data_IF_579367437944
#
_entry.id   IF_579367437944
#
_cell.length_a   1.000
_cell.length_b   1.000
_cell.length_c   1.000
_cell.angle_alpha   90.00
_cell.angle_beta   90.00
_cell.angle_gamma   90.00
#
_symmetry.space_group_name_H-M   'P 1'
#
loop_
_entity.id
_entity.type
_entity.pdbx_description
1 polymer ?
#
# COMPACT_ATOMS: atom_id res chain seq x y z
N UNK A 1 -50.70 79.29 -47.35
CA UNK A 1 -50.86 79.93 -45.68
C UNK A 1 -49.40 79.13 -45.20
N UNK A 2 -48.50 79.95 -45.20
CA UNK A 2 -47.38 79.52 -44.61
C UNK A 2 -47.44 79.15 -42.92
N UNK A 3 -48.15 78.20 -42.67
CA UNK A 3 -47.61 77.82 -40.81
C UNK A 3 -46.43 77.71 -40.55
N UNK A 4 -45.73 78.59 -40.03
CA UNK A 4 -44.20 78.53 -39.60
C UNK A 4 -44.55 78.12 -37.94
N UNK A 5 -43.98 76.87 -37.17
CA UNK A 5 -43.67 76.57 -36.05
C UNK A 5 -43.25 77.68 -35.24
N UNK A 6 -43.69 78.10 -34.02
CA UNK A 6 -43.38 78.97 -33.15
C UNK A 6 -42.05 78.17 -32.89
N UNK A 7 -41.45 79.77 -32.43
CA UNK A 7 -39.68 79.31 -31.71
C UNK A 7 -39.88 78.25 -30.31
N UNK A 8 -41.14 78.55 -29.80
CA UNK A 8 -41.12 77.88 -28.16
C UNK A 8 -41.27 76.39 -28.26
N UNK A 9 -42.42 75.65 -29.48
CA UNK A 9 -42.17 74.83 -29.76
C UNK A 9 -40.96 74.23 -29.84
N UNK A 10 -40.36 74.55 -30.99
CA UNK A 10 -38.77 74.25 -31.93
C UNK A 10 -38.05 73.69 -30.36
N UNK A 11 -38.09 75.01 -29.18
CA UNK A 11 -36.93 75.04 -28.00
C UNK A 11 -37.29 73.45 -27.21
N UNK A 12 -38.80 73.44 -27.49
CA UNK A 12 -38.73 71.98 -26.38
C UNK A 12 -38.52 71.23 -26.86
N UNK A 13 -38.96 70.61 -28.51
CA UNK A 13 -38.49 69.74 -29.13
C UNK A 13 -37.02 69.58 -29.88
N UNK A 14 -36.33 70.42 -29.04
CA UNK A 14 -34.74 70.75 -29.75
C UNK A 14 -34.10 69.33 -29.06
N UNK A 15 -34.16 69.25 -27.71
CA UNK A 15 -33.37 68.45 -26.68
C UNK A 15 -32.99 67.18 -27.69
N UNK A 16 -34.32 65.94 -28.06
CA UNK A 16 -35.11 65.15 -28.44
C UNK A 16 -34.63 64.91 -30.17
N UNK A 17 -34.63 66.63 -30.80
CA UNK A 17 -34.14 66.31 -31.93
C UNK A 17 -32.70 66.26 -32.03
N UNK A 18 -32.03 66.55 -30.99
CA UNK A 18 -30.19 67.00 -30.61
C UNK A 18 -30.05 64.94 -30.44
N UNK A 19 -31.06 64.49 -29.92
CA UNK A 19 -30.67 63.14 -29.16
C UNK A 19 -31.04 61.98 -30.82
N UNK A 20 -31.68 62.61 -31.66
CA UNK A 20 -32.08 61.42 -33.35
C UNK A 20 -33.77 61.22 -32.62
N UNK A 21 -34.55 61.62 -31.72
CA UNK A 21 -35.29 60.53 -31.05
C UNK A 21 -36.95 60.99 -31.69
N UNK A 22 -36.84 62.37 -32.19
CA UNK A 22 -37.84 62.36 -33.05
C UNK A 22 -37.96 62.04 -34.65
N UNK A 23 -39.90 62.41 -35.17
CA UNK A 23 -40.29 61.42 -36.42
C UNK A 23 -39.46 62.37 -37.34
N UNK A 24 -39.73 61.63 -38.77
CA UNK A 24 -38.58 62.13 -40.19
C UNK A 24 -39.41 63.13 -40.74
N UNK A 25 -40.98 63.52 -39.88
CA UNK A 25 -41.86 64.58 -40.22
C UNK A 25 -41.40 65.85 -39.11
N UNK A 26 -41.07 65.73 -37.84
CA UNK A 26 -40.66 66.68 -37.25
C UNK A 26 -39.34 67.06 -37.25
N UNK A 27 -38.66 66.20 -38.05
CA UNK A 27 -37.01 66.09 -37.80
C UNK A 27 -36.76 67.29 -39.64
N UNK A 28 -37.68 66.94 -40.36
CA UNK A 28 -38.08 67.80 -41.58
C UNK A 28 -38.23 69.49 -41.43
N UNK A 29 -39.64 70.07 -40.31
CA UNK A 29 -40.14 71.08 -40.39
C UNK A 29 -38.82 71.81 -39.42
N UNK A 30 -38.12 71.09 -38.49
CA UNK A 30 -37.47 71.87 -37.31
C UNK A 30 -35.78 72.07 -38.24
N UNK A 31 -35.22 71.35 -39.49
CA UNK A 31 -34.38 71.68 -40.13
C UNK A 31 -34.79 73.58 -41.29
N UNK A 32 -35.73 72.82 -41.64
CA UNK A 32 -36.27 74.61 -41.94
C UNK A 32 -36.46 75.27 -41.03
N UNK A 33 -36.99 75.45 -40.32
CA UNK A 33 -36.63 76.24 -39.21
C UNK A 33 -35.33 77.35 -38.70
N UNK A 34 -34.19 75.92 -38.40
CA UNK A 34 -33.10 76.29 -38.20
C UNK A 34 -32.24 77.00 -39.39
N UNK A 35 -32.80 76.96 -41.06
CA UNK A 35 -32.25 77.29 -41.71
C UNK A 35 -32.65 79.04 -41.68
N UNK A 36 -34.11 79.00 -41.23
CA UNK A 36 -34.79 80.38 -40.90
C UNK A 36 -34.70 81.60 -39.83
N UNK A 37 -34.27 81.06 -38.96
CA UNK A 37 -34.20 80.80 -37.18
C UNK A 37 -32.43 80.96 -37.03
N UNK A 38 -31.89 82.42 -36.81
CA UNK A 38 -30.52 82.60 -36.19
C UNK A 38 -30.90 81.97 -34.54
N UNK A 39 -31.45 82.82 -33.95
CA UNK A 39 -31.53 82.33 -32.47
C UNK A 39 -31.80 80.99 -32.08
N UNK A 40 -32.53 79.85 -32.75
CA UNK A 40 -32.84 78.80 -32.41
C UNK A 40 -31.33 77.92 -33.42
N UNK A 41 -31.12 78.08 -34.20
CA UNK A 41 -29.53 77.69 -34.84
C UNK A 41 -28.57 77.45 -33.44
N UNK A 42 -28.33 79.30 -33.07
CA UNK A 42 -27.40 78.99 -31.55
C UNK A 42 -27.65 78.49 -30.43
N UNK A 43 -28.85 77.83 -30.24
CA UNK A 43 -29.11 76.65 -29.20
C UNK A 43 -28.90 75.45 -29.58
N UNK A 44 -29.09 74.95 -30.76
CA UNK A 44 -28.79 73.81 -30.92
C UNK A 44 -27.41 73.71 -30.97
N UNK A 45 -26.58 74.68 -32.38
CA UNK A 45 -25.18 74.19 -32.36
C UNK A 45 -24.56 74.31 -30.41
N UNK A 46 -25.04 74.82 -29.63
CA UNK A 46 -24.58 75.13 -28.26
C UNK A 46 -24.77 73.88 -27.75
N UNK A 47 -25.95 73.59 -27.71
CA UNK A 47 -26.53 72.04 -27.20
C UNK A 47 -25.92 71.25 -28.17
N UNK A 48 -25.32 70.91 -29.37
CA UNK A 48 -24.87 70.03 -29.82
C UNK A 48 -23.63 69.98 -29.19
N UNK A 49 -22.93 71.10 -29.22
CA UNK A 49 -21.54 71.59 -28.36
C UNK A 49 -21.24 71.05 -27.50
N UNK A 50 -22.21 71.08 -26.29
CA UNK A 50 -21.97 70.44 -25.34
C UNK A 50 -22.41 69.13 -25.28
N UNK A 51 -22.94 68.45 -25.95
CA UNK A 51 -22.66 66.74 -26.72
C UNK A 51 -21.67 66.25 -26.98
N UNK A 52 -21.22 67.19 -27.91
CA UNK A 52 -20.30 66.60 -28.58
C UNK A 52 -18.58 67.08 -27.81
N UNK A 53 -18.74 68.36 -26.55
CA UNK A 53 -17.63 68.60 -26.30
C UNK A 53 -17.31 67.95 -24.37
N UNK A 54 -18.18 67.37 -24.48
CA UNK A 54 -17.47 65.77 -23.34
C UNK A 54 -17.06 65.04 -23.65
N UNK A 55 -17.01 64.93 -25.47
CA UNK A 55 -16.17 63.97 -25.90
C UNK A 55 -14.30 64.25 -26.77
N UNK A 56 -13.74 64.97 -26.30
CA UNK A 56 -12.43 65.57 -26.88
C UNK A 56 -11.71 66.42 -25.66
N UNK A 57 -11.11 65.63 -25.34
CA UNK A 57 -10.11 65.44 -24.89
C UNK A 57 -9.95 64.08 -24.21
N UNK A 58 -10.79 63.00 -25.22
CA UNK A 58 -10.48 61.87 -24.31
C UNK A 58 -9.86 61.18 -25.36
N UNK A 59 -8.07 61.62 -25.20
CA UNK A 59 -7.01 59.94 -25.47
C UNK A 59 -7.88 59.24 -24.49
N UNK A 60 -8.32 58.57 -25.16
CA UNK A 60 -9.41 57.18 -24.28
C UNK A 60 -9.13 57.12 -22.86
N UNK A 61 -9.93 57.61 -22.18
CA UNK A 61 -9.87 57.09 -20.05
C UNK A 61 -9.62 55.97 -20.42
N UNK A 62 -8.78 55.37 -20.08
CA UNK A 62 -8.64 53.85 -19.44
C UNK A 62 -9.95 54.20 -18.54
N UNK A 63 -11.21 53.79 -18.93
CA UNK A 63 -12.07 53.47 -18.24
C UNK A 63 -11.26 52.28 -17.28
N UNK A 64 -10.10 52.52 -15.67
CA UNK A 64 -9.96 51.92 -15.18
C UNK A 64 -10.94 50.69 -14.56
N UNK A 65 -11.23 49.49 -15.16
CA UNK A 65 -11.73 48.80 -14.80
C UNK A 65 -11.34 48.11 -13.65
N UNK A 66 -11.71 49.13 -12.31
CA UNK A 66 -11.49 49.03 -11.27
C UNK A 66 -11.87 47.96 -10.59
N UNK A 67 -12.79 47.44 -10.89
CA UNK A 67 -13.46 45.97 -10.79
C UNK A 67 -13.22 45.07 -10.89
N UNK A 68 -12.45 44.73 -12.52
CA UNK A 68 -11.19 43.68 -12.59
C UNK A 68 -9.71 43.81 -11.90
N UNK A 69 -9.50 45.35 -12.33
CA UNK A 69 -7.82 44.82 -11.23
C UNK A 69 -7.87 44.98 -10.20
N UNK A 70 -9.04 45.14 -9.17
CA UNK A 70 -9.07 44.77 -7.93
C UNK A 70 -9.52 43.06 -7.81
N UNK A 71 -10.36 42.76 -8.44
CA UNK A 71 -10.86 41.36 -8.74
C UNK A 71 -9.81 40.56 -9.17
N UNK A 72 -8.88 40.81 -10.19
CA UNK A 72 -7.38 40.29 -10.39
C UNK A 72 -6.58 40.36 -9.22
N UNK A 73 -6.27 41.19 -8.83
CA UNK A 73 -5.66 41.31 -7.47
C UNK A 73 -5.94 40.41 -6.33
N UNK A 74 -7.73 40.40 -6.12
CA UNK A 74 -7.33 39.64 -5.17
C UNK A 74 -7.86 38.14 -5.40
N UNK A 75 -8.33 37.66 -6.90
CA UNK A 75 -8.14 36.55 -7.30
C UNK A 75 -6.65 35.60 -7.41
N UNK A 76 -5.75 36.75 -7.47
CA UNK A 76 -4.29 36.64 -7.91
C UNK A 76 -3.70 36.19 -6.36
N UNK A 77 -4.24 36.87 -5.34
CA UNK A 77 -3.70 36.87 -4.29
C UNK A 77 -4.20 35.51 -3.48
N UNK A 78 -5.22 35.17 -3.59
CA UNK A 78 -6.43 34.03 -3.64
C UNK A 78 -5.90 32.68 -3.94
N UNK A 79 -5.09 33.11 -5.05
CA UNK A 79 -4.23 31.94 -6.24
C UNK A 79 -3.23 31.65 -5.96
N UNK A 80 -2.19 32.51 -5.56
CA UNK A 80 -0.73 32.46 -4.83
C UNK A 80 -1.17 32.26 -3.20
N UNK A 81 -2.18 32.50 -2.71
CA UNK A 81 -2.67 31.55 -1.31
C UNK A 81 -2.82 29.86 -1.59
N UNK A 82 -4.09 29.91 -2.67
CA UNK A 82 -4.05 28.89 -2.44
C UNK A 82 -3.27 27.65 -3.05
N UNK A 83 -2.18 28.27 -4.13
CA UNK A 83 -0.84 27.61 -4.59
C UNK A 83 -0.09 27.35 -3.75
N UNK A 84 0.27 27.78 -2.55
CA UNK A 84 1.01 28.04 -1.31
C UNK A 84 1.00 27.07 -0.50
N UNK A 85 -0.53 26.79 -0.28
CA UNK A 85 -1.24 25.92 0.48
C UNK A 85 -1.12 24.85 -0.15
N UNK A 86 -0.84 24.27 -1.56
CA UNK A 86 -1.01 23.21 -2.18
C UNK A 86 0.32 22.81 -2.41
N UNK A 87 1.30 23.63 -2.42
CA UNK A 87 2.96 23.65 -2.48
C UNK A 87 3.14 23.35 -1.01
N UNK A 88 2.84 23.52 0.03
CA UNK A 88 3.01 23.24 1.16
C UNK A 88 2.52 21.86 1.64
N UNK A 89 1.22 21.74 1.03
CA UNK A 89 0.52 20.09 1.35
C UNK A 89 1.94 18.72 0.52
N UNK A 90 1.91 19.28 -0.75
CA UNK A 90 2.62 18.91 -1.55
C UNK A 90 4.04 18.44 -1.24
N UNK A 91 4.60 19.38 -0.52
CA UNK A 91 5.86 19.58 -0.34
C UNK A 91 5.73 18.41 1.14
N UNK A 92 4.73 18.64 2.24
CA UNK A 92 4.81 17.72 3.28
C UNK A 92 4.57 15.83 2.71
N UNK A 93 3.96 15.91 1.92
CA UNK A 93 3.17 14.46 0.96
C UNK A 93 4.39 13.94 0.84
N UNK A 94 5.61 14.97 -0.16
CA UNK A 94 6.42 14.12 -1.13
C UNK A 94 7.27 13.90 0.55
N UNK A 95 8.02 14.65 1.14
CA UNK A 95 8.87 14.58 2.45
C UNK A 95 7.90 12.82 3.01
N UNK A 96 6.81 12.71 3.29
CA UNK A 96 6.47 11.51 3.84
C UNK A 96 6.70 10.18 3.12
N UNK A 97 6.02 10.46 1.51
CA UNK A 97 6.39 9.33 0.80
C UNK A 97 7.94 9.15 0.38
N UNK A 98 9.02 10.26 0.31
CA UNK A 98 10.31 9.98 -0.46
C UNK A 98 10.74 9.93 1.09
N UNK A 99 11.22 10.49 1.92
CA UNK A 99 12.04 10.60 2.96
C UNK A 99 11.82 10.03 4.19
N UNK A 100 10.37 10.08 4.65
CA UNK A 100 10.39 9.55 5.75
C UNK A 100 9.91 7.61 5.45
N UNK A 101 9.08 7.89 5.05
CA UNK A 101 8.57 6.29 4.96
C UNK A 101 7.07 5.93 5.65
N UNK A 102 7.27 4.72 5.41
CA UNK A 102 6.10 4.13 6.34
C UNK A 102 6.81 2.50 6.86
N UNK A 103 6.49 2.20 8.23
CA UNK A 103 7.05 0.85 8.57
C UNK A 103 6.01 -0.41 7.25
N UNK A 104 6.98 -1.32 7.16
CA UNK A 104 6.20 -2.34 6.16
C UNK A 104 7.21 -3.68 6.93
N UNK A 105 6.51 -4.47 6.67
CA UNK A 105 6.72 -5.75 6.65
C UNK A 105 6.83 -6.83 4.97
N UNK A 106 6.39 -5.97 4.01
CA UNK A 106 6.87 -6.46 2.74
C UNK A 106 8.47 -6.36 2.00
N UNK A 107 8.88 -7.37 3.02
CA UNK A 107 10.31 -7.63 2.92
C UNK A 107 10.91 -8.73 3.10
N UNK A 108 11.91 -9.55 2.21
CA UNK A 108 12.36 -10.82 2.73
C UNK A 108 13.60 -10.75 3.24
N UNK A 109 13.81 -11.66 4.16
CA UNK A 109 15.47 -11.61 4.53
C UNK A 109 16.63 -12.94 4.21
N UNK A 110 17.38 -12.46 2.81
CA UNK A 110 17.91 -13.05 2.54
C UNK A 110 18.91 -13.81 3.45
N UNK A 111 19.62 -13.52 4.21
CA UNK A 111 20.64 -14.42 5.45
C UNK A 111 20.51 -13.57 6.77
N UNK A 112 21.01 -14.42 8.02
CA UNK A 112 20.63 -13.86 8.92
C UNK A 112 22.15 -14.59 9.95
N UNK A 113 22.74 -14.19 10.07
CA UNK A 113 24.45 -14.10 10.95
C UNK A 113 24.26 -14.08 12.03
N UNK A 114 24.24 -14.82 13.16
CA UNK A 114 24.55 -14.39 14.55
C UNK A 114 26.14 -14.38 15.32
N UNK A 115 26.54 -13.61 15.39
CA UNK A 115 28.09 -13.54 15.82
C UNK A 115 28.03 -12.74 17.36
N UNK A 116 28.24 -13.64 18.04
CA UNK A 116 28.36 -13.17 19.62
C UNK A 116 26.71 -12.44 19.94
N UNK A 117 27.24 -11.50 20.09
CA UNK A 117 26.16 -9.95 20.14
C UNK A 117 25.78 -9.46 18.92
N UNK A 118 26.42 -9.48 18.20
CA UNK A 118 26.24 -8.77 16.31
C UNK A 118 25.53 -9.90 15.36
N UNK A 119 24.20 -9.34 15.12
CA UNK A 119 23.31 -9.72 14.33
C UNK A 119 23.34 -8.98 12.85
N UNK A 120 24.14 -9.52 11.91
CA UNK A 120 24.05 -9.35 10.41
C UNK A 120 23.00 -9.82 9.99
N UNK A 121 21.89 -9.12 9.12
CA UNK A 121 20.91 -9.04 8.39
C UNK A 121 20.64 -8.29 7.63
N UNK A 122 20.72 -9.42 6.11
CA UNK A 122 20.45 -8.91 4.60
C UNK A 122 19.06 -9.17 4.31
N UNK A 123 18.32 -8.44 3.51
CA UNK A 123 17.18 -8.44 2.87
C UNK A 123 16.98 -7.67 1.78
N UNK A 124 15.43 -7.95 0.96
CA UNK A 124 15.42 -6.88 -0.06
C UNK A 124 13.52 -7.20 0.29
N UNK A 125 13.15 -5.47 -0.34
CA UNK A 125 12.17 -5.26 -0.30
C UNK A 125 11.34 -6.20 -1.32
N UNK A 126 9.77 -6.82 -1.18
CA UNK A 126 9.55 -7.80 -2.03
C UNK A 126 8.80 -6.79 -3.25
N UNK A 127 8.10 -5.71 -2.57
CA UNK A 127 7.79 -4.55 -3.72
C UNK A 127 9.00 -3.93 -4.53
N UNK A 128 8.69 -4.34 -5.60
CA UNK A 128 9.82 -3.32 -6.82
C UNK A 128 9.53 -2.12 -6.75
N UNK A 129 8.75 -1.00 -6.20
CA UNK A 129 8.49 0.22 -5.97
C UNK A 129 8.89 0.54 -4.91
N UNK A 130 9.36 -0.63 -3.70
CA UNK A 130 9.21 0.10 -2.59
C UNK A 130 10.96 -0.29 -2.10
N UNK A 131 11.33 1.01 -1.57
CA UNK A 131 12.85 1.09 -1.26
C UNK A 131 13.30 0.82 -0.11
N UNK A 132 14.46 0.46 0.76
CA UNK A 132 14.74 0.66 1.89
C UNK A 132 15.18 2.12 2.41
N UNK A 133 14.48 2.37 3.64
CA UNK A 133 14.76 4.04 4.13
C UNK A 133 15.58 3.67 5.41
N UNK A 134 15.08 2.41 6.32
CA UNK A 134 16.03 2.72 7.44
C UNK A 134 15.15 1.65 8.07
N UNK A 135 15.74 1.65 9.56
CA UNK A 135 14.75 0.28 10.40
C UNK A 135 14.56 1.18 11.98
N UNK A 136 14.55 -0.09 12.76
CA UNK A 136 14.01 0.87 13.99
C UNK A 136 13.51 -0.45 14.74
N UNK A 137 13.79 -0.15 16.02
CA UNK A 137 13.89 -1.54 17.49
C UNK A 137 12.47 -1.28 17.58
N UNK A 138 11.55 -1.56 18.16
CA UNK A 138 10.28 -1.50 18.54
C UNK A 138 10.14 -2.26 19.77
N UNK A 139 10.01 -2.14 21.23
CA UNK A 139 9.59 -2.80 22.25
C UNK A 139 8.19 -3.44 22.25
N UNK A 140 8.08 -5.48 22.11
CA UNK A 140 6.71 -5.83 22.14
C UNK A 140 7.12 -7.07 22.77
N UNK A 141 6.17 -7.19 23.82
CA UNK A 141 5.93 -8.23 24.31
C UNK A 141 7.16 -8.92 24.95
N UNK A 142 7.68 -7.78 25.95
CA UNK A 142 9.44 -8.09 26.33
C UNK A 142 10.68 -8.65 25.33
N UNK A 143 10.38 -8.34 24.14
CA UNK A 143 11.38 -9.07 23.56
C UNK A 143 11.38 -7.46 22.45
N UNK A 144 12.33 -7.18 21.24
CA UNK A 144 12.73 -6.23 20.53
C UNK A 144 12.63 -6.85 19.06
N UNK A 145 11.50 -6.03 18.76
CA UNK A 145 11.27 -6.32 16.80
C UNK A 145 12.23 -5.21 16.32
N UNK A 146 12.34 -5.48 14.84
CA UNK A 146 13.39 -5.51 13.72
C UNK A 146 11.73 -4.34 12.93
N UNK A 147 11.64 -3.59 12.96
CA UNK A 147 10.70 -2.69 12.20
C UNK A 147 11.22 -1.94 10.71
N UNK A 148 11.69 -2.47 9.55
CA UNK A 148 12.21 -2.15 8.52
C UNK A 148 11.31 -0.82 8.16
N UNK A 149 11.35 0.41 7.52
CA UNK A 149 10.96 1.61 6.86
C UNK A 149 11.40 1.62 6.02
N UNK A 150 10.15 1.58 4.82
CA UNK A 150 10.33 1.68 3.27
C UNK A 150 9.90 3.56 2.73
N UNK A 151 10.26 3.64 1.07
CA UNK A 151 9.97 4.67 0.89
C UNK A 151 9.64 4.71 -0.72
N UNK A 152 9.35 5.46 -0.97
CA UNK A 152 8.88 5.53 -2.57
C UNK A 152 10.64 5.86 -3.27
N UNK A 153 11.24 5.63 -4.60
CA UNK A 153 12.24 5.30 -5.09
C UNK A 153 12.59 7.20 -5.59
N UNK A 154 13.91 7.69 -4.91
CA UNK A 154 14.17 8.76 -5.44
C UNK A 154 15.44 9.21 -6.24
N UNK A 155 15.68 10.38 -6.47
CA UNK A 155 16.81 10.51 -7.33
C UNK A 155 18.26 10.18 -6.67
N UNK A 156 18.20 9.78 -5.04
CA UNK A 156 19.33 9.50 -4.33
C UNK A 156 19.03 7.76 -3.50
N UNK A 157 18.01 7.35 -3.80
CA UNK A 157 17.39 6.46 -2.83
C UNK A 157 16.46 5.82 -3.78
N UNK A 158 17.31 4.32 -4.20
CA UNK A 158 16.86 3.92 -5.65
C UNK A 158 16.70 1.89 -4.47
N UNK A 159 17.41 1.54 -4.04
CA UNK A 159 17.50 0.32 -3.14
C UNK A 159 17.02 -0.26 -2.65
N UNK A 160 16.04 -1.37 -2.85
CA UNK A 160 15.45 -2.06 -1.99
C UNK A 160 15.89 -3.06 -0.93
N UNK A 161 17.42 -3.11 -1.56
CA UNK A 161 18.23 -4.33 -0.71
C UNK A 161 18.78 -3.13 0.72
N UNK A 162 19.00 -4.43 1.74
CA UNK A 162 19.31 -3.44 3.00
C UNK A 162 20.30 -4.42 3.37
N UNK A 163 21.18 -4.13 4.27
CA UNK A 163 22.54 -4.61 5.16
C UNK A 163 22.35 -4.04 6.26
N UNK A 164 21.99 -4.69 7.57
CA UNK A 164 21.95 -4.41 9.01
C UNK A 164 22.58 -4.74 9.77
N UNK A 165 23.49 -4.19 10.60
CA UNK A 165 24.24 -4.59 11.53
C UNK A 165 23.50 -4.19 12.95
N UNK A 166 23.17 -5.10 13.77
CA UNK A 166 22.32 -4.92 14.70
C UNK A 166 23.30 -5.47 15.96
N UNK A 167 22.33 -5.51 16.87
CA UNK A 167 22.98 -5.81 18.53
C UNK A 167 21.94 -6.66 18.89
N UNK A 168 22.20 -8.15 19.86
CA UNK A 168 21.00 -8.12 20.58
C UNK A 168 20.95 -7.57 21.71
N UNK A 169 19.49 -7.33 21.75
CA UNK A 169 18.90 -6.43 23.00
C UNK A 169 19.19 -7.04 24.17
N UNK A 170 20.02 -6.23 25.07
CA UNK A 170 20.67 -6.70 26.41
C UNK A 170 19.72 -6.96 27.26
N UNK A 171 19.56 -7.51 28.60
CA UNK A 171 18.70 -8.26 29.47
C UNK A 171 18.06 -8.98 29.20
N UNK A 172 18.06 -10.35 28.58
CA UNK A 172 17.96 -11.60 28.23
C UNK A 172 16.90 -11.29 27.22
N UNK A 173 16.85 -10.19 26.18
CA UNK A 173 15.63 -10.29 25.83
C UNK A 173 15.64 -10.66 24.11
N UNK A 174 14.86 -11.13 24.03
CA UNK A 174 14.82 -11.73 22.63
C UNK A 174 14.89 -10.53 21.37
N UNK A 175 14.85 -10.78 20.10
CA UNK A 175 15.46 -10.11 18.71
C UNK A 175 14.52 -10.69 17.73
N UNK A 176 13.09 -10.27 17.19
CA UNK A 176 12.43 -10.35 16.07
C UNK A 176 12.73 -10.14 14.73
N UNK A 177 12.69 -10.76 13.74
CA UNK A 177 13.12 -10.17 12.62
C UNK A 177 12.07 -11.17 11.51
N UNK A 178 11.07 -10.94 11.10
CA UNK A 178 9.99 -10.89 10.00
C UNK A 178 9.96 -12.81 10.16
N UNK A 179 9.57 -13.38 11.52
CA UNK A 179 9.16 -14.17 11.34
C UNK A 179 10.60 -15.10 12.65
N UNK A 180 11.75 -15.18 11.90
CA UNK A 180 12.85 -15.02 12.87
C UNK A 180 12.98 -14.94 14.12
N UNK A 181 13.10 -16.10 14.97
CA UNK A 181 13.45 -15.35 16.39
C UNK A 181 14.95 -15.52 16.54
N UNK A 182 15.62 -14.52 17.01
CA UNK A 182 16.93 -14.28 17.88
C UNK A 182 16.79 -14.44 19.34
N UNK A 183 17.34 -15.67 19.73
CA UNK A 183 16.89 -15.68 21.46
C UNK A 183 18.35 -14.83 22.26
N UNK A 184 18.06 -14.53 23.12
CA UNK A 184 19.33 -13.94 23.90
C UNK A 184 20.19 -14.60 23.97
N UNK A 185 20.27 -15.98 24.00
CA UNK A 185 21.56 -16.74 23.41
C UNK A 185 22.17 -16.11 22.51
N UNK A 186 21.80 -16.23 21.34
CA UNK A 186 22.26 -16.15 20.08
C UNK A 186 21.96 -17.13 19.31
N UNK A 187 20.82 -18.09 19.60
CA UNK A 187 20.18 -19.03 18.80
C UNK A 187 19.38 -18.34 18.00
N UNK A 188 19.23 -18.56 16.64
CA UNK A 188 18.22 -18.62 15.81
C UNK A 188 17.33 -19.53 15.28
N UNK A 189 15.90 -19.30 15.74
CA UNK A 189 15.29 -19.90 15.50
C UNK A 189 14.17 -19.18 14.13
N UNK A 190 14.42 -20.34 13.26
CA UNK A 190 13.74 -19.91 12.03
C UNK A 190 11.62 -19.62 11.73
N UNK A 191 11.30 -19.21 10.96
CA UNK A 191 10.48 -18.62 10.65
C UNK A 191 9.64 -19.73 11.03
N UNK A 192 9.53 -21.17 9.92
CA UNK A 192 9.18 -22.64 10.46
C UNK A 192 8.87 -22.97 11.73
N UNK A 193 9.78 -23.21 12.41
CA UNK A 193 9.59 -23.36 14.03
C UNK A 193 9.17 -22.97 14.59
N UNK A 194 9.13 -21.05 14.17
CA UNK A 194 8.20 -20.46 15.51
C UNK A 194 6.64 -21.19 14.74
N UNK A 195 6.07 -20.81 13.91
CA UNK A 195 5.30 -21.12 13.02
C UNK A 195 4.32 -22.66 13.84
N UNK A 196 5.00 -23.68 13.42
CA UNK A 196 4.87 -25.04 13.96
C UNK A 196 5.13 -25.34 15.44
N UNK A 197 5.69 -24.11 16.14
CA UNK A 197 5.59 -24.39 17.69
C UNK A 197 4.35 -23.62 18.00
N UNK A 198 3.66 -22.41 17.74
CA UNK A 198 2.09 -21.86 17.58
C UNK A 198 1.26 -23.35 17.27
N UNK A 199 1.63 -23.65 16.27
CA UNK A 199 0.58 -24.91 15.65
C UNK A 199 -0.01 -26.04 16.21
N UNK A 200 1.19 -26.30 17.49
CA UNK A 200 0.92 -27.71 18.53
C UNK A 200 -0.86 -27.94 18.25
N UNK A 201 -0.61 -29.27 18.56
CA UNK A 201 -2.20 -29.60 18.31
C UNK A 201 -2.04 -30.63 19.47
N UNK A 202 -3.10 -30.26 20.87
CA UNK A 202 -2.94 -30.99 21.75
C UNK A 202 -4.11 -32.32 21.54
N UNK A 203 -4.56 -32.78 20.54
CA UNK A 203 -4.91 -34.12 20.05
C UNK A 203 -5.65 -34.13 18.73
N UNK A 204 -5.60 -34.97 17.44
CA UNK A 204 -5.22 -35.49 16.56
C UNK A 204 -6.74 -35.25 16.35
N UNK A 205 -8.08 -35.24 17.27
CA UNK A 205 -9.16 -35.03 16.38
C UNK A 205 -10.02 -33.64 16.00
N UNK A 206 -8.73 -32.97 15.96
CA UNK A 206 -8.91 -31.17 15.96
C UNK A 206 -8.48 -31.24 14.02
N UNK A 207 -9.71 -31.78 12.93
CA UNK A 207 -9.04 -31.93 11.44
C UNK A 207 -8.37 -30.64 11.45
N UNK A 208 -9.07 -29.43 12.19
CA UNK A 208 -8.35 -27.92 11.70
C UNK A 208 -6.91 -27.56 11.91
N UNK A 209 -6.74 -28.04 13.32
CA UNK A 209 -5.67 -28.14 13.73
C UNK A 209 -4.34 -28.70 12.80
N UNK A 210 -4.78 -30.46 12.43
CA UNK A 210 -3.96 -30.79 11.80
C UNK A 210 -3.96 -30.81 10.64
N UNK A 211 -5.02 -29.87 9.75
CA UNK A 211 -4.50 -28.99 8.71
C UNK A 211 -3.68 -27.92 8.65
N UNK A 212 -3.52 -26.79 9.64
CA UNK A 212 -2.66 -25.91 9.99
C UNK A 212 -1.15 -26.48 10.01
N UNK A 213 -0.98 -27.96 10.46
CA UNK A 213 0.06 -28.30 11.08
C UNK A 213 0.69 -29.07 9.66
N UNK A 214 -0.06 -29.67 8.73
CA UNK A 214 0.60 -30.33 7.39
C UNK A 214 0.78 -29.35 6.25
N UNK A 215 0.00 -28.28 6.48
CA UNK A 215 -0.14 -27.04 5.51
C UNK A 215 1.48 -26.14 5.96
N UNK A 216 1.13 -25.81 7.03
CA UNK A 216 2.69 -25.20 7.87
C UNK A 216 4.09 -26.12 7.31
N UNK A 217 3.90 -27.06 7.30
CA UNK A 217 5.15 -28.26 7.41
C UNK A 217 5.28 -28.32 5.58
N UNK A 218 4.18 -27.56 4.82
CA UNK A 218 4.32 -27.67 2.97
C UNK A 218 3.98 -29.16 2.47
N UNK A 219 3.28 -30.17 3.68
CA UNK A 219 3.45 -31.78 3.04
C UNK A 219 2.86 -31.28 1.31
N UNK A 220 2.13 -30.97 1.15
CA UNK A 220 1.11 -31.07 -0.06
C UNK A 220 1.71 -30.31 -1.07
N UNK A 221 2.43 -29.41 -1.01
CA UNK A 221 3.85 -28.54 -1.54
C UNK A 221 5.00 -29.32 -1.87
N UNK A 222 5.11 -30.11 -1.32
CA UNK A 222 6.61 -30.76 -1.90
C UNK A 222 6.33 -32.41 -2.42
N UNK A 223 5.03 -32.80 -1.63
CA UNK A 223 5.28 -34.02 -1.66
C UNK A 223 3.05 -34.58 -2.69
N UNK A 224 2.45 -33.42 -3.03
CA UNK A 224 0.87 -33.97 -3.90
C UNK A 224 0.28 -33.90 -3.13
N UNK A 225 -0.87 -33.63 -3.77
CA UNK A 225 -2.12 -33.48 -2.46
C UNK A 225 -2.47 -34.73 -1.80
N UNK A 226 -3.09 -34.85 -1.02
CA UNK A 226 -3.49 -36.26 0.16
C UNK A 226 -4.81 -35.78 0.76
N UNK A 227 -5.43 -37.04 0.99
CA UNK A 227 -6.72 -37.04 1.78
C UNK A 227 -6.49 -37.75 3.82
N UNK A 228 -6.88 -36.91 4.50
CA UNK A 228 -6.81 -37.10 5.95
C UNK A 228 -7.93 -38.20 6.62
N UNK A 229 -7.17 -39.89 6.67
CA UNK A 229 -7.75 -40.53 7.91
C UNK A 229 -7.18 -40.79 9.13
N UNK A 230 -8.17 -40.62 10.02
CA UNK A 230 -7.83 -40.81 11.19
C UNK A 230 -8.23 -41.96 12.00
N UNK A 231 -7.55 -42.52 13.34
CA UNK A 231 -7.23 -43.47 13.88
C UNK A 231 -7.52 -43.16 15.43
N UNK A 232 -8.94 -43.35 16.51
CA UNK A 232 -8.83 -42.51 17.59
C UNK A 232 -9.55 -43.36 18.60
N UNK A 233 -10.29 -44.58 18.04
CA UNK A 233 -10.42 -45.40 19.01
C UNK A 233 -10.17 -46.35 19.46
N UNK A 234 -8.31 -46.48 19.07
CA UNK A 234 -7.65 -47.43 19.92
C UNK A 234 -5.87 -46.38 19.81
N UNK A 235 -5.42 -47.31 21.30
CA UNK A 235 -4.26 -46.54 20.89
C UNK A 235 -3.34 -47.49 20.64
N UNK A 236 -1.74 -46.88 20.03
CA UNK A 236 -1.88 -45.34 19.53
C UNK A 236 -2.37 -44.27 18.88
N UNK A 237 -2.73 -43.92 18.70
CA UNK A 237 -3.66 -42.43 17.58
C UNK A 237 -3.24 -42.63 16.80
N UNK A 238 -3.38 -42.23 15.31
CA UNK A 238 -3.02 -42.88 14.24
C UNK A 238 -3.41 -41.52 13.10
N UNK A 239 -2.94 -41.22 12.55
CA UNK A 239 -2.90 -40.38 11.65
C UNK A 239 -2.12 -40.82 10.14
N UNK A 240 -3.24 -41.04 9.24
CA UNK A 240 -2.93 -41.84 7.73
C UNK A 240 -2.83 -40.88 6.89
N UNK A 241 -1.71 -40.21 6.06
CA UNK A 241 -2.11 -39.24 5.00
C UNK A 241 -1.81 -40.32 3.34
N UNK A 242 -3.67 -39.96 2.74
CA UNK A 242 -3.84 -40.59 1.48
C UNK A 242 -3.42 -39.83 -0.10
N UNK A 243 -2.51 -40.28 -0.67
CA UNK A 243 -1.58 -39.39 -1.54
C UNK A 243 -2.41 -39.64 -2.80
N UNK A 244 -2.66 -38.55 -3.45
CA UNK A 244 -3.52 -38.94 -4.54
C UNK A 244 -2.69 -38.68 -6.01
N UNK A 245 -1.37 -38.67 -6.26
CA UNK A 245 -0.59 -38.43 -7.36
C UNK A 245 0.25 -39.23 -6.81
N UNK A 246 0.97 -39.86 -8.21
CA UNK A 246 2.08 -40.79 -8.55
C UNK A 246 3.16 -39.82 -8.03
N UNK A 247 4.34 -40.46 -7.58
CA UNK A 247 5.67 -40.01 -7.76
C UNK A 247 6.77 -40.90 -8.37
N UNK A 248 7.67 -40.86 -8.94
CA UNK A 248 8.79 -41.20 -9.81
C UNK A 248 9.79 -41.59 -8.51
N UNK A 249 10.34 -41.17 -7.77
CA UNK A 249 10.91 -41.34 -6.93
C UNK A 249 10.48 -41.77 -5.24
N UNK A 250 10.20 -42.87 -5.03
CA UNK A 250 9.52 -43.27 -4.21
C UNK A 250 10.74 -43.32 -2.94
N UNK A 251 12.42 -43.51 -3.33
CA UNK A 251 13.22 -43.23 -1.79
C UNK A 251 13.24 -41.50 -1.29
N UNK A 252 13.26 -40.76 -2.49
CA UNK A 252 13.35 -39.26 -1.65
C UNK A 252 11.74 -39.17 -1.17
N UNK A 253 10.66 -39.59 -1.58
CA UNK A 253 9.40 -39.82 -0.86
C UNK A 253 9.64 -40.11 0.56
N UNK A 254 9.83 -41.56 0.28
CA UNK A 254 10.09 -42.08 1.56
C UNK A 254 10.64 -41.30 2.86
N UNK A 255 12.08 -40.58 2.71
CA UNK A 255 12.64 -39.85 3.25
C UNK A 255 11.90 -38.71 3.95
N UNK A 256 11.57 -37.93 2.98
CA UNK A 256 11.16 -36.74 3.15
C UNK A 256 9.32 -37.06 4.00
N UNK A 257 8.71 -37.71 3.35
CA UNK A 257 7.70 -38.27 4.69
C UNK A 257 7.96 -38.68 6.22
N UNK A 258 8.89 -39.63 6.02
CA UNK A 258 9.47 -40.03 7.50
C UNK A 258 9.36 -38.67 8.38
N UNK A 259 10.44 -37.45 7.87
CA UNK A 259 11.31 -36.62 8.32
C UNK A 259 9.86 -35.58 8.69
N UNK A 260 8.98 -35.18 8.18
CA UNK A 260 7.41 -34.63 8.41
C UNK A 260 6.36 -35.55 9.22
N UNK A 261 6.63 -36.44 9.01
CA UNK A 261 5.99 -37.69 10.30
C UNK A 261 6.37 -37.60 11.35
N UNK A 262 7.74 -37.74 11.94
CA UNK A 262 7.86 -37.39 13.05
C UNK A 262 7.86 -35.95 13.44
N UNK A 263 7.86 -34.52 12.75
CA UNK A 263 6.91 -33.01 13.24
C UNK A 263 6.00 -33.63 13.61
N UNK A 264 4.94 -34.37 12.40
CA UNK A 264 3.78 -34.49 13.20
C UNK A 264 3.48 -35.06 14.51
N UNK A 265 4.34 -36.02 14.78
CA UNK A 265 4.07 -36.82 15.89
C UNK A 265 4.42 -36.07 17.12
N UNK A 266 5.82 -35.04 16.76
CA UNK A 266 6.07 -34.41 17.91
C UNK A 266 5.11 -32.65 18.71
N UNK A 267 4.67 -32.66 17.10
CA UNK A 267 3.57 -31.82 17.70
C UNK A 267 2.19 -31.83 17.87
N UNK A 268 1.78 -33.13 18.47
CA UNK A 268 0.55 -33.42 18.37
C UNK A 268 0.65 -34.87 19.47
N UNK A 269 0.03 -34.24 20.36
CA UNK A 269 0.09 -35.06 21.75
C UNK A 269 0.07 -36.03 21.98
N UNK A 270 -1.21 -36.45 21.61
CA UNK A 270 -1.92 -37.89 21.99
C UNK A 270 -1.76 -38.70 20.77
N UNK A 271 -1.09 -38.18 19.06
CA UNK A 271 -0.71 -38.69 18.45
C UNK A 271 0.90 -40.15 18.64
N UNK A 272 0.81 -41.05 18.15
CA UNK A 272 1.32 -42.23 18.39
C UNK A 272 2.61 -42.53 16.96
N UNK A 273 1.83 -42.30 15.89
CA UNK A 273 1.92 -43.57 14.64
C UNK A 273 1.40 -42.74 14.00
N UNK A 274 2.45 -42.04 12.21
CA UNK A 274 1.72 -41.69 11.41
C UNK A 274 1.76 -42.40 9.99
N UNK A 275 1.07 -42.57 9.05
CA UNK A 275 0.98 -44.14 8.17
C UNK A 275 0.89 -43.52 6.69
N UNK A 276 1.12 -43.56 5.63
CA UNK A 276 1.13 -42.75 4.48
C UNK A 276 0.72 -44.20 3.14
N UNK A 277 -0.13 -43.42 2.31
CA UNK A 277 -0.07 -44.58 1.35
C UNK A 277 -0.02 -43.32 -0.07
N UNK A 278 0.96 -44.08 -0.97
CA UNK A 278 1.12 -43.79 -2.29
C UNK A 278 1.33 -44.88 -3.66
N UNK A 279 1.59 -43.88 -4.82
CA UNK A 279 1.76 -44.94 -5.66
C UNK A 279 3.02 -44.66 -6.42
N UNK A 280 3.87 -45.26 -6.63
CA UNK A 280 5.24 -45.01 -7.78
C UNK A 280 4.74 -45.13 -9.05
N UNK A 281 5.13 -44.71 -9.72
CA UNK A 281 5.46 -44.73 -11.55
C UNK A 281 6.29 -45.62 -11.98
N UNK A 282 6.75 -46.88 -12.57
CA UNK A 282 7.65 -47.76 -12.56
C UNK A 282 7.47 -48.08 -13.86
N UNK A 283 8.27 -48.56 -14.70
CA UNK A 283 8.28 -49.40 -16.04
C UNK A 283 7.58 -49.98 -16.51
N UNK A 284 6.67 -50.92 -15.37
CA UNK A 284 6.38 -52.15 -15.26
C UNK A 284 4.92 -51.92 -14.72
N UNK A 285 4.37 -50.65 -14.76
CA UNK A 285 3.03 -49.78 -14.21
C UNK A 285 3.38 -49.51 -12.77
N UNK A 286 2.28 -48.38 -12.34
CA UNK A 286 2.24 -47.61 -11.46
C UNK A 286 1.97 -49.06 -9.80
N UNK A 287 2.20 -48.89 -9.33
CA UNK A 287 2.86 -49.73 -7.65
C UNK A 287 2.17 -48.68 -6.56
N UNK A 288 1.23 -49.80 -6.01
CA UNK A 288 0.84 -49.11 -4.38
C UNK A 288 1.89 -49.47 -3.31
N UNK A 289 1.87 -48.56 -2.35
CA UNK A 289 2.99 -48.67 -1.48
C UNK A 289 2.29 -47.75 -0.09
N UNK A 290 3.12 -48.54 0.78
CA UNK A 290 2.58 -47.47 2.11
C UNK A 290 3.32 -47.97 3.21
N UNK A 291 3.81 -46.84 3.89
CA UNK A 291 4.94 -46.40 4.96
C UNK A 291 4.13 -46.42 6.13
N UNK A 292 4.68 -46.21 7.49
CA UNK A 292 4.28 -46.06 8.64
C UNK A 292 5.24 -45.87 9.50
N UNK A 293 5.77 -44.41 10.66
CA UNK A 293 6.30 -44.70 11.38
C UNK A 293 5.42 -44.21 12.66
N UNK A 294 6.21 -44.99 14.13
CA UNK A 294 5.61 -44.70 15.09
C UNK A 294 6.60 -43.68 16.33
N UNK A 295 6.18 -42.92 17.40
CA UNK A 295 6.62 -42.39 18.02
C UNK A 295 8.06 -42.74 18.60
N UNK A 296 8.30 -44.01 18.70
CA UNK A 296 9.70 -44.80 19.15
C UNK A 296 10.58 -44.63 18.11
N UNK A 297 10.52 -45.06 16.96
CA UNK A 297 11.05 -45.10 16.16
C UNK A 297 11.74 -43.42 15.67
N UNK A 298 10.22 -42.29 15.58
CA UNK A 298 10.57 -41.10 15.58
C UNK A 298 12.14 -41.21 16.38
N UNK A 299 12.19 -41.37 17.88
CA UNK A 299 12.70 -40.85 18.95
C UNK A 299 13.85 -41.50 18.39
N UNK A 300 14.03 -42.90 17.39
CA UNK A 300 15.47 -43.28 17.43
C UNK A 300 16.40 -42.51 15.79
N UNK A 301 15.14 -42.46 14.97
CA UNK A 301 15.66 -41.54 14.04
C UNK A 301 16.33 -39.59 14.46
N UNK A 302 15.81 -39.12 15.59
CA UNK A 302 16.48 -38.30 15.83
C UNK A 302 17.08 -38.14 17.25
N UNK A 303 17.60 -38.98 17.85
CA UNK A 303 18.33 -39.38 18.76
C UNK A 303 17.83 -39.04 20.29
N UNK A 304 16.49 -38.58 20.43
CA UNK A 304 15.59 -37.93 22.02
C UNK A 304 14.56 -38.18 21.50
N UNK A 305 13.56 -38.41 22.59
CA UNK A 305 12.36 -38.77 22.44
C UNK A 305 11.01 -37.33 22.06
N UNK A 306 10.76 -38.14 20.44
CA UNK A 306 10.55 -37.11 19.95
C UNK A 306 9.47 -35.78 19.90
N UNK A 307 8.57 -36.02 21.21
CA UNK A 307 7.86 -35.01 21.48
C UNK A 307 8.54 -34.30 22.33
N UNK A 308 10.03 -34.23 23.09
CA UNK A 308 10.34 -33.53 24.20
C UNK A 308 10.72 -32.02 23.22
N UNK A 309 10.74 -32.31 21.38
CA UNK A 309 11.64 -30.87 20.76
C UNK A 309 10.40 -30.14 21.11
N UNK A 310 9.56 -30.78 21.23
CA UNK A 310 8.04 -29.70 21.15
C UNK A 310 7.92 -28.61 22.46
N UNK A 311 8.50 -28.77 23.51
CA UNK A 311 8.71 -28.27 24.02
C UNK A 311 8.90 -26.99 24.26
N UNK A 312 9.87 -26.56 23.30
CA UNK A 312 10.37 -24.64 22.63
C UNK A 312 10.74 -24.95 21.41
N UNK A 313 10.33 -23.56 21.16
CA UNK A 313 10.88 -23.58 20.03
C UNK A 313 12.30 -23.69 19.17
N UNK A 314 13.11 -23.65 20.07
CA UNK A 314 14.49 -23.73 19.49
C UNK A 314 14.54 -25.64 19.72
N UNK A 315 13.88 -26.46 20.46
CA UNK A 315 13.48 -27.55 20.27
C UNK A 315 12.79 -28.28 19.04
N UNK A 316 11.83 -27.54 18.17
CA UNK A 316 11.63 -27.66 16.93
C UNK A 316 12.50 -27.20 16.17
N UNK A 317 13.54 -25.97 16.22
CA UNK A 317 14.55 -25.95 15.30
C UNK A 317 15.36 -26.63 15.24
N UNK A 318 16.25 -27.33 16.37
CA UNK A 318 16.86 -28.25 16.36
C UNK A 318 16.26 -30.25 15.75
N UNK A 319 15.03 -30.14 15.78
CA UNK A 319 14.54 -31.39 15.47
C UNK A 319 14.37 -31.20 13.58
N UNK A 320 14.20 -30.09 12.72
CA UNK A 320 13.98 -29.63 12.01
C UNK A 320 15.30 -29.81 11.22
N UNK A 321 16.28 -29.34 12.10
CA UNK A 321 17.74 -29.12 11.26
C UNK A 321 17.90 -31.11 11.49
N UNK A 322 18.20 -31.80 12.55
CA UNK A 322 18.05 -32.93 12.44
C UNK A 322 17.74 -33.94 11.28
N UNK A 323 15.80 -33.12 10.54
CA UNK A 323 15.58 -34.37 9.78
C UNK A 323 15.95 -33.34 8.22
N UNK A 324 16.59 -32.18 8.25
CA UNK A 324 16.96 -31.90 7.01
C UNK A 324 15.93 -31.27 6.12
N UNK A 325 14.69 -30.81 6.95
CA UNK A 325 13.70 -30.20 6.61
C UNK A 325 13.66 -28.70 6.46
N UNK A 326 13.35 -27.84 4.88
CA UNK A 326 13.83 -26.40 4.62
C UNK A 326 14.97 -26.48 3.87
N UNK A 327 16.02 -27.67 3.56
CA UNK A 327 17.50 -27.45 3.40
C UNK A 327 17.23 -27.83 1.50
#
# INVERSE_FOLDING_TARGET
>A
MNYRIPCEIIRDLMPMYADGLTSETTNREIRVHLEECGTCREMYERMKADMEGVSQTAGKPSEIDYLKKVRRRNVRNVVLGAAGVFLVMGTVLFMKLFVIGYPTESYMVAYTDVNGEQVNVGGTMIDSAAVYRGYKLAQEDGAERLVIYSCLPSFWNRSGTFNLELRLPGGGKDLYIQGITIKSSGTVVSSLANELYRARNPYIGDASADGRLSGTLGISRELGSFKNELQTSVEPCGWTLNFEESTPNSAVFEERMKAYACVLIALTDNLGQVSWNYTVELEQGPVWRHGTITEEECGKMTGAPVKTFADSPEGIEQLIERLGIGQ
#
